data_IF_737192651007
#
_entry.id   IF_737192651007
#
_cell.length_a   1.000
_cell.length_b   1.000
_cell.length_c   1.000
_cell.angle_alpha   90.00
_cell.angle_beta   90.00
_cell.angle_gamma   90.00
#
_symmetry.space_group_name_H-M   'P 1'
#
loop_
_entity.id
_entity.type
_entity.pdbx_description
1 polymer ?
#
# COMPACT_ATOMS: atom_id res chain seq x y z
N UNK A 1 20.85 -20.60 4.93
CA UNK A 1 21.22 -19.47 3.80
C UNK A 1 20.29 -19.66 2.71
N UNK A 2 19.97 -20.50 2.21
CA UNK A 2 18.35 -20.99 1.33
C UNK A 2 17.59 -19.87 1.32
N UNK A 3 16.56 -20.01 2.42
CA UNK A 3 15.78 -19.45 2.90
C UNK A 3 15.86 -17.66 3.39
N UNK A 4 17.26 -17.29 3.84
CA UNK A 4 17.66 -16.23 3.81
C UNK A 4 17.65 -15.40 2.29
N UNK A 5 18.07 -16.33 1.00
CA UNK A 5 18.11 -15.85 -0.05
C UNK A 5 16.47 -15.58 -0.63
N UNK A 6 15.78 -16.88 -0.15
CA UNK A 6 14.29 -16.63 -0.78
C UNK A 6 13.33 -15.57 0.20
N UNK A 7 13.55 -14.68 1.00
CA UNK A 7 13.19 -13.97 1.46
C UNK A 7 13.69 -12.76 0.77
N UNK A 8 15.16 -12.38 0.30
CA UNK A 8 15.98 -11.36 -0.20
C UNK A 8 14.83 -10.96 -1.98
N UNK A 9 14.73 -12.35 -2.19
CA UNK A 9 14.44 -11.98 -3.72
C UNK A 9 12.68 -12.26 -3.76
N UNK A 10 11.87 -12.93 -2.63
CA UNK A 10 10.72 -12.42 -2.21
C UNK A 10 10.46 -10.51 -2.08
N UNK A 11 11.78 -9.84 -1.23
CA UNK A 11 11.43 -8.74 -1.10
C UNK A 11 11.75 -8.16 -2.28
N UNK A 12 13.21 -8.39 -3.16
CA UNK A 12 12.83 -7.12 -4.45
C UNK A 12 11.29 -7.58 -5.16
N UNK A 13 10.89 -8.64 -5.71
CA UNK A 13 9.78 -8.73 -6.34
C UNK A 13 8.35 -7.96 -5.80
N UNK A 14 8.28 -8.03 -4.57
CA UNK A 14 7.33 -7.79 -3.99
C UNK A 14 7.47 -5.63 -3.97
N UNK A 15 8.71 -5.33 -3.28
CA UNK A 15 9.63 -3.78 -3.34
C UNK A 15 9.42 -3.31 -4.73
N UNK A 16 9.79 -4.00 -5.93
CA UNK A 16 9.19 -3.38 -7.34
C UNK A 16 7.95 -2.71 -7.50
N UNK A 17 7.06 -3.90 -7.41
CA UNK A 17 5.51 -3.82 -7.62
C UNK A 17 4.96 -2.82 -6.88
N UNK A 18 5.55 -2.72 -5.00
CA UNK A 18 4.78 -1.88 -4.24
C UNK A 18 5.48 -0.57 -4.78
N UNK A 19 6.69 -0.35 -4.99
CA UNK A 19 7.18 0.99 -5.94
C UNK A 19 6.31 2.14 -6.85
N UNK A 20 6.51 1.01 -7.90
CA UNK A 20 5.68 0.61 -9.15
C UNK A 20 4.45 1.13 -9.07
N UNK A 21 3.64 0.62 -7.86
CA UNK A 21 2.32 1.22 -8.00
C UNK A 21 1.63 2.27 -6.72
N UNK A 22 3.02 2.23 -5.84
CA UNK A 22 2.58 3.31 -4.63
C UNK A 22 1.82 2.98 -3.10
N UNK A 23 2.10 1.11 -3.55
CA UNK A 23 1.36 0.36 -2.00
C UNK A 23 2.57 0.21 -1.53
N UNK A 24 3.90 -0.08 -1.47
CA UNK A 24 4.19 -0.58 -0.42
C UNK A 24 4.51 -2.21 -0.18
N UNK A 25 3.90 -2.53 -0.84
CA UNK A 25 4.34 -4.29 -0.98
C UNK A 25 3.79 -5.12 -0.25
N UNK A 26 3.03 -4.33 0.78
CA UNK A 26 2.51 -5.28 1.76
C UNK A 26 1.50 -6.26 1.61
N UNK A 27 0.68 -5.63 0.91
CA UNK A 27 -0.83 -6.45 0.52
C UNK A 27 -0.47 -7.74 -0.63
N UNK A 28 0.52 -7.90 -0.97
CA UNK A 28 1.41 -8.73 -1.51
C UNK A 28 1.81 -9.93 -0.42
N UNK A 29 2.85 -9.62 0.23
CA UNK A 29 3.16 -9.81 1.37
C UNK A 29 2.68 -10.33 2.52
N UNK A 30 1.97 -9.72 2.98
CA UNK A 30 0.04 -10.78 4.10
C UNK A 30 -0.24 -11.72 3.14
N UNK A 31 -1.07 -11.94 2.01
CA UNK A 31 -1.06 -13.11 1.67
C UNK A 31 -0.32 -14.69 1.73
N UNK A 32 1.17 -13.75 1.21
CA UNK A 32 1.90 -14.83 1.00
C UNK A 32 2.16 -15.42 2.40
N UNK A 33 2.41 -14.36 3.42
CA UNK A 33 2.99 -15.13 4.78
C UNK A 33 1.61 -15.53 5.27
N UNK A 34 0.44 -15.50 5.18
CA UNK A 34 -0.83 -15.93 5.67
C UNK A 34 -0.88 -17.52 5.15
N UNK A 35 -0.93 -17.67 3.91
CA UNK A 35 -0.78 -18.90 2.84
C UNK A 35 0.36 -19.70 3.09
N UNK A 36 1.62 -19.45 3.15
CA UNK A 36 2.75 -20.61 2.72
C UNK A 36 3.49 -20.54 3.95
N UNK A 37 3.17 -19.08 5.17
CA UNK A 37 4.52 -19.31 6.34
C UNK A 37 3.98 -18.97 7.71
N UNK A 38 2.53 -19.12 7.65
CA UNK A 38 1.86 -19.44 9.38
C UNK A 38 1.44 -20.59 9.26
N UNK A 39 1.85 -20.84 10.68
CA UNK A 39 1.39 -22.32 11.33
C UNK A 39 0.12 -22.42 10.93
N UNK A 40 -0.67 -23.37 10.23
CA UNK A 40 -0.16 -25.08 10.69
C UNK A 40 0.98 -24.94 9.40
N UNK A 41 0.48 -24.66 8.29
CA UNK A 41 1.47 -24.64 6.46
C UNK A 41 2.67 -24.02 6.67
N UNK A 42 3.18 -23.18 7.81
CA UNK A 42 5.35 -22.74 7.97
C UNK A 42 4.97 -22.67 9.26
N UNK A 43 6.07 -22.41 9.66
CA UNK A 43 6.64 -22.57 10.78
C UNK A 43 7.39 -20.95 10.87
N UNK A 44 7.31 -20.33 10.19
CA UNK A 44 8.20 -18.75 10.66
C UNK A 44 7.34 -17.64 11.21
N UNK A 45 5.93 -18.16 11.26
CA UNK A 45 5.27 -17.32 12.07
C UNK A 45 3.98 -17.90 12.61
N UNK A 46 3.84 -17.64 13.88
CA UNK A 46 2.72 -18.14 14.91
C UNK A 46 1.53 -17.20 15.00
N UNK A 47 1.53 -15.94 15.05
CA UNK A 47 0.62 -15.25 14.48
C UNK A 47 0.17 -14.48 13.44
N UNK A 48 -1.24 -13.39 13.09
CA UNK A 48 -1.35 -12.97 12.46
C UNK A 48 -1.07 -11.59 12.75
N UNK A 49 -0.49 -11.12 13.67
CA UNK A 49 0.36 -9.76 14.62
C UNK A 49 1.64 -9.90 13.32
N UNK A 50 2.49 -11.35 13.71
CA UNK A 50 3.82 -11.30 13.73
C UNK A 50 3.94 -10.53 11.75
N UNK A 51 2.98 -11.47 11.14
CA UNK A 51 2.91 -11.20 9.67
C UNK A 51 2.39 -10.24 9.20
N UNK A 52 1.84 -9.24 10.11
CA UNK A 52 1.51 -7.86 9.80
C UNK A 52 2.79 -6.95 9.86
N UNK A 53 2.96 -7.11 11.23
CA UNK A 53 4.62 -6.44 11.83
C UNK A 53 5.74 -6.62 11.07
N UNK A 54 5.95 -7.89 10.60
CA UNK A 54 7.46 -8.11 9.45
C UNK A 54 7.14 -7.58 8.35
N UNK A 55 5.71 -7.92 7.96
CA UNK A 55 5.59 -7.12 6.29
C UNK A 55 5.31 -5.44 6.55
N UNK A 56 4.74 -4.80 7.57
CA UNK A 56 5.12 -3.26 7.77
C UNK A 56 6.24 -2.61 7.68
N UNK A 57 7.21 -3.91 8.21
CA UNK A 57 8.44 -3.31 8.41
C UNK A 57 9.20 -3.31 7.05
N UNK A 58 8.77 -4.17 6.32
CA UNK A 58 9.08 -4.62 4.81
C UNK A 58 8.86 -3.49 4.00
N UNK A 59 7.61 -3.06 3.64
CA UNK A 59 6.78 -1.82 3.52
C UNK A 59 7.33 -0.50 3.92
N UNK A 60 7.65 -0.46 5.00
CA UNK A 60 8.68 1.07 5.69
C UNK A 60 10.18 1.16 4.83
N UNK A 61 10.90 0.06 4.84
CA UNK A 61 11.75 -0.22 3.88
C UNK A 61 11.69 -0.18 2.24
N UNK A 62 10.43 -0.47 2.01
CA UNK A 62 9.97 -0.13 0.71
C UNK A 62 9.94 1.58 0.37
N UNK A 63 9.07 2.49 1.07
CA UNK A 63 8.62 3.13 1.14
C UNK A 63 9.40 4.69 1.37
N UNK A 64 10.70 4.04 2.01
CA UNK A 64 11.95 4.82 2.59
C UNK A 64 12.55 4.71 1.07
N UNK A 65 13.39 3.70 0.26
CA UNK A 65 13.55 3.89 -0.68
C UNK A 65 13.13 4.67 -1.65
N UNK A 66 11.84 4.26 -2.39
CA UNK A 66 11.07 4.61 -2.92
C UNK A 66 10.80 6.00 -3.22
N UNK A 67 10.66 6.39 -2.15
CA UNK A 67 10.56 7.76 -1.48
C UNK A 67 11.71 8.71 -2.16
N UNK A 68 12.81 8.42 -1.66
CA UNK A 68 14.21 8.53 -2.17
C UNK A 68 14.48 8.86 -3.84
N UNK A 69 13.70 7.68 -4.53
CA UNK A 69 13.87 7.59 -5.82
C UNK A 69 13.00 8.47 -6.34
N UNK A 70 11.62 9.06 -6.13
CA UNK A 70 11.01 9.90 -6.26
C UNK A 70 11.41 11.63 -6.48
N UNK A 71 11.88 11.40 -4.54
CA UNK A 71 12.00 12.75 -4.58
C UNK A 71 13.14 13.17 -6.04
N UNK A 72 14.17 12.50 -5.90
CA UNK A 72 15.11 12.80 -6.96
C UNK A 72 14.91 12.86 -8.75
N UNK A 73 13.05 12.11 -8.85
CA UNK A 73 12.76 12.54 -9.89
C UNK A 73 11.64 13.39 -10.01
N UNK A 74 12.01 14.31 -9.03
CA UNK A 74 10.80 15.68 -8.98
C UNK A 74 9.45 15.12 -8.72
N UNK A 75 8.55 14.05 -8.48
CA UNK A 75 7.64 13.17 -8.42
C UNK A 75 6.27 13.53 -7.84
N UNK A 76 7.00 14.00 -6.52
CA UNK A 76 5.95 14.22 -5.36
C UNK A 76 5.68 15.25 -5.18
N UNK A 77 4.44 15.50 -5.18
CA UNK A 77 3.69 16.98 -4.62
C UNK A 77 3.84 17.10 -3.32
N UNK A 78 4.64 17.53 -2.68
CA UNK A 78 4.90 17.65 -1.48
C UNK A 78 3.49 18.98 -0.80
N UNK A 79 2.86 19.67 -1.15
CA UNK A 79 2.35 20.73 -1.45
C UNK A 79 0.96 19.85 -0.72
N UNK A 80 0.57 18.78 -0.95
CA UNK A 80 -0.21 17.30 -0.71
C UNK A 80 0.36 16.71 -0.22
N UNK A 81 1.85 15.88 -0.27
CA UNK A 81 2.31 15.03 0.52
C UNK A 81 2.31 14.91 1.89
N UNK A 82 2.43 16.30 2.57
CA UNK A 82 2.93 16.67 3.75
C UNK A 82 1.19 16.76 4.49
N UNK A 83 0.24 17.72 3.82
CA UNK A 83 -0.76 17.32 4.69
C UNK A 83 -1.57 15.99 4.68
N UNK A 84 -1.32 15.47 3.68
CA UNK A 84 -1.82 14.20 3.55
C UNK A 84 -1.51 13.34 4.82
N UNK A 85 -0.04 13.27 4.91
CA UNK A 85 0.97 12.15 5.79
C UNK A 85 0.64 13.06 7.06
N UNK A 86 0.38 14.17 7.68
CA UNK A 86 0.27 14.25 8.70
C UNK A 86 -1.27 13.91 8.99
N UNK A 87 -2.05 14.07 8.08
CA UNK A 87 -3.59 13.73 8.52
C UNK A 87 -3.67 11.77 8.59
N UNK A 88 -2.83 10.89 7.65
CA UNK A 88 -2.73 9.84 8.31
C UNK A 88 -2.20 9.35 9.75
N UNK A 89 -2.06 9.76 9.72
CA UNK A 89 -0.88 9.61 11.36
C UNK A 89 -2.21 9.34 12.60
N UNK A 90 -3.49 10.22 12.71
CA UNK A 90 -4.41 10.12 13.54
C UNK A 90 -5.26 9.52 13.21
N UNK A 91 -5.29 9.22 11.89
CA UNK A 91 -6.34 7.66 11.92
C UNK A 91 -5.35 6.73 11.17
N UNK A 92 -4.34 6.56 11.32
CA UNK A 92 -3.38 5.19 11.65
C UNK A 92 -3.54 4.76 13.42
N UNK A 93 -3.69 6.13 14.17
CA UNK A 93 -3.30 5.66 16.08
C UNK A 93 -4.54 5.29 16.23
N UNK A 94 -6.10 5.56 15.52
CA UNK A 94 -7.03 5.41 16.36
C UNK A 94 -7.77 4.07 15.18
N UNK A 95 -7.28 3.57 13.71
CA UNK A 95 -7.29 2.20 13.75
C UNK A 95 -6.75 1.36 14.25
N UNK A 96 -5.82 1.43 14.30
CA UNK A 96 -4.42 0.49 15.28
C UNK A 96 -5.55 0.31 16.82
N UNK A 97 -5.63 0.96 17.32
CA UNK A 97 -6.53 1.02 18.40
C UNK A 97 -8.14 0.59 18.65
N UNK A 98 -8.84 0.96 17.31
CA UNK A 98 -10.26 0.40 16.92
C UNK A 98 -10.14 -0.95 16.51
N UNK A 99 -8.82 -1.22 16.13
CA UNK A 99 -8.96 -2.74 15.05
C UNK A 99 -9.20 -3.66 15.41
N UNK A 100 -9.59 -3.78 16.51
CA UNK A 100 -10.07 -5.57 17.25
C UNK A 100 -11.77 -5.07 17.26
N UNK A 101 -12.51 -4.27 16.83
CA UNK A 101 -13.90 -4.21 16.88
C UNK A 101 -14.13 -4.43 14.93
N UNK A 102 -13.38 -3.74 14.69
CA UNK A 102 -13.26 -3.93 12.97
C UNK A 102 -12.72 -4.82 11.67
N UNK A 103 -12.06 -5.86 12.68
CA UNK A 103 -11.54 -7.03 12.70
C UNK A 103 -12.43 -8.29 11.75
N UNK A 104 -13.62 -8.31 12.29
CA UNK A 104 -14.47 -9.29 12.02
C UNK A 104 -14.91 -9.49 10.93
N UNK A 105 -15.42 -11.08 10.51
CA UNK A 105 -15.24 -11.19 9.11
C UNK A 105 -16.73 -10.68 8.14
N UNK A 106 -17.56 -9.85 8.87
CA UNK A 106 -18.42 -9.02 7.55
C UNK A 106 -17.72 -7.57 7.58
N UNK A 107 -16.77 -7.14 8.24
CA UNK A 107 -16.10 -6.00 7.99
C UNK A 107 -15.12 -5.93 6.69
N UNK A 108 -14.42 -7.73 6.61
CA UNK A 108 -13.74 -7.87 5.82
C UNK A 108 -14.34 -7.92 4.60
N UNK A 109 -15.80 -8.50 4.74
CA UNK A 109 -16.35 -9.00 3.35
C UNK A 109 -16.97 -7.05 3.16
N UNK A 110 -17.41 -6.49 3.90
CA UNK A 110 -17.93 -5.46 3.44
C UNK A 110 -16.55 -4.32 2.36
N UNK A 111 -15.10 -4.18 3.43
CA UNK A 111 -14.59 -3.78 2.70
C UNK A 111 -13.53 -4.61 1.21
N UNK A 112 -13.68 -5.75 0.98
CA UNK A 112 -13.37 -6.35 -0.01
C UNK A 112 -14.52 -5.94 -0.95
N UNK A 113 -15.78 -6.28 -1.41
CA UNK A 113 -17.13 -5.39 -2.59
C UNK A 113 -16.50 -3.77 -2.16
N UNK A 114 -16.36 -3.03 -1.38
CA UNK A 114 -15.73 -1.68 -1.81
C UNK A 114 -14.43 -2.01 -2.80
N UNK A 115 -12.95 -2.55 -2.75
CA UNK A 115 -12.08 -2.86 -3.01
C UNK A 115 -12.88 -3.77 -4.67
N UNK A 116 -13.37 -4.33 -4.83
CA UNK A 116 -13.96 -4.67 -6.03
C UNK A 116 -14.61 -3.89 -6.85
N UNK A 117 -15.47 -3.65 -6.09
CA UNK A 117 -16.40 -1.57 -6.97
C UNK A 117 -15.05 -0.86 -7.54
N UNK A 118 -14.36 -0.50 -6.61
CA UNK A 118 -13.13 0.66 -6.82
C UNK A 118 -12.27 0.15 -8.09
N UNK A 119 -11.37 -0.84 -8.25
CA UNK A 119 -11.15 -1.78 -9.01
C UNK A 119 -11.35 -1.93 -10.61
N UNK A 120 -12.86 -2.50 -10.34
CA UNK A 120 -13.89 -2.58 -11.62
C UNK A 120 -14.54 -0.74 -11.94
N UNK A 121 -14.49 0.23 -11.58
CA UNK A 121 -14.87 1.48 -11.59
C UNK A 121 -13.22 1.81 -12.30
N UNK A 122 -12.16 2.07 -11.50
CA UNK A 122 -10.59 2.35 -12.12
C UNK A 122 -10.28 1.58 -13.42
N UNK A 123 -10.72 -0.09 -13.65
CA UNK A 123 -10.42 -0.41 -15.05
C UNK A 123 -11.27 0.10 -16.03
N UNK A 124 -12.78 0.56 -15.89
CA UNK A 124 -13.53 1.27 -16.72
C UNK A 124 -13.15 2.27 -16.98
N UNK A 125 -12.60 3.22 -16.13
CA UNK A 125 -12.59 4.65 -16.48
C UNK A 125 -10.76 4.44 -16.71
N UNK A 126 -9.95 3.50 -16.85
CA UNK A 126 -8.34 3.40 -17.34
C UNK A 126 -8.25 4.05 -18.81
N UNK A 127 -9.39 3.91 -20.01
CA UNK A 127 -9.22 4.42 -21.11
C UNK A 127 -9.68 5.82 -21.23
N UNK A 128 -9.98 6.44 -20.04
CA UNK A 128 -10.23 7.91 -20.35
C UNK A 128 -9.11 9.20 -19.70
N UNK A 129 -9.60 10.15 -19.84
CA UNK A 129 -8.61 11.45 -20.00
C UNK A 129 -7.68 11.10 -18.27
N UNK A 130 -8.35 11.06 -17.34
CA UNK A 130 -7.72 11.13 -15.73
C UNK A 130 -6.62 9.81 -16.18
N UNK A 131 -6.89 8.78 -16.59
CA UNK A 131 -6.03 7.58 -16.24
C UNK A 131 -4.31 8.08 -17.31
N UNK A 132 -4.82 8.68 -18.69
CA UNK A 132 -4.22 9.50 -19.89
C UNK A 132 -3.31 10.36 -19.27
N UNK A 133 -3.25 11.42 -18.24
CA UNK A 133 -2.88 12.31 -17.81
C UNK A 133 -1.23 12.06 -17.59
N UNK A 134 -0.41 13.09 -18.63
CA UNK A 134 0.93 12.74 -18.33
C UNK A 134 1.17 14.18 -17.62
N UNK A 135 2.52 13.85 -16.95
CA UNK A 135 3.14 14.32 -15.42
C UNK A 135 3.36 16.01 -16.70
N UNK A 136 4.26 15.89 -17.68
CA UNK A 136 4.19 17.02 -19.02
C UNK A 136 3.63 17.97 -18.81
N UNK A 137 1.93 17.43 -18.87
CA UNK A 137 1.26 17.95 -19.17
C UNK A 137 0.36 18.86 -17.93
N UNK A 138 0.74 18.84 -16.94
CA UNK A 138 0.51 18.81 -15.13
C UNK A 138 1.04 19.99 -14.43
N UNK A 139 1.05 21.20 -14.28
CA UNK A 139 1.64 21.95 -13.66
C UNK A 139 1.27 21.49 -11.73
N UNK A 140 2.25 21.20 -10.75
CA UNK A 140 2.45 21.16 -9.64
C UNK A 140 1.95 22.12 -8.91
N UNK A 141 2.63 23.36 -9.83
CA UNK A 141 2.62 25.05 -8.77
C UNK A 141 1.01 25.58 -9.16
N UNK A 142 0.42 25.17 -10.29
CA UNK A 142 -0.96 25.80 -10.66
C UNK A 142 -2.17 25.11 -10.79
N UNK A 143 -1.83 23.32 -10.28
CA UNK A 143 -2.56 22.61 -9.81
C UNK A 143 -3.52 22.57 -9.35
N UNK A 144 -4.96 22.59 -9.30
CA UNK A 144 -6.13 23.25 -8.35
C UNK A 144 -6.90 21.75 -7.93
N UNK A 145 -7.05 21.76 -6.76
CA UNK A 145 -7.33 20.21 -6.33
C UNK A 145 -7.85 20.27 -4.50
N UNK A 146 -9.14 19.91 -4.28
CA UNK A 146 -9.75 19.67 -3.19
C UNK A 146 -8.60 19.28 -1.82
N UNK A 147 -7.73 20.36 -1.38
CA UNK A 147 -7.20 20.05 -0.33
C UNK A 147 -8.24 19.61 1.13
N UNK A 148 -9.07 20.08 1.75
CA UNK A 148 -9.56 19.47 2.73
C UNK A 148 -10.17 17.96 2.69
N UNK A 149 -10.71 18.12 0.93
CA UNK A 149 -10.85 16.41 1.09
C UNK A 149 -9.95 15.76 0.93
N UNK A 150 -9.03 15.97 0.49
CA UNK A 150 -7.72 15.53 0.77
C UNK A 150 -7.38 14.65 1.81
N UNK A 151 -7.48 15.77 2.56
CA UNK A 151 -7.22 15.72 4.10
C UNK A 151 -7.99 14.88 4.79
N UNK A 152 -9.19 14.73 4.47
CA UNK A 152 -10.18 14.08 5.17
C UNK A 152 -10.43 12.36 4.61
N UNK A 153 -9.69 12.36 3.39
CA UNK A 153 -10.00 10.66 3.06
C UNK A 153 -8.40 10.24 3.27
N UNK A 154 -7.43 11.27 3.47
CA UNK A 154 -5.92 10.42 3.94
C UNK A 154 -6.22 10.17 5.63
N UNK A 155 -7.38 11.01 6.56
CA UNK A 155 -7.44 10.78 7.99
C UNK A 155 -8.12 8.90 7.63
N UNK A 156 -9.22 8.67 6.84
CA UNK A 156 -9.41 7.50 6.65
C UNK A 156 -8.86 6.22 6.09
N UNK A 157 -8.08 7.02 5.35
CA UNK A 157 -6.89 5.62 4.62
C UNK A 157 -5.87 5.40 5.56
N UNK A 158 -5.55 6.02 6.61
CA UNK A 158 -4.66 5.48 8.02
C UNK A 158 -5.55 5.03 8.61
N UNK A 159 -6.92 5.18 8.97
CA UNK A 159 -7.73 4.54 9.47
C UNK A 159 -7.75 3.11 9.56
N UNK A 160 -7.97 2.73 7.90
CA UNK A 160 -8.47 1.36 7.54
C UNK A 160 -7.07 0.85 7.11
N UNK A 161 -6.46 1.47 6.36
CA UNK A 161 -4.54 1.21 6.43
C UNK A 161 -4.31 0.28 7.61
N UNK A 162 -4.01 0.73 9.01
CA UNK A 162 -4.03 0.07 10.37
C UNK A 162 -5.12 -0.92 10.61
N UNK A 163 -6.22 -0.71 10.04
CA UNK A 163 -6.91 -2.09 10.69
C UNK A 163 -6.54 -3.31 9.81
N UNK A 164 -6.22 -3.22 8.81
CA UNK A 164 -6.00 -4.17 7.88
C UNK A 164 -4.52 -4.68 7.51
N UNK A 165 -3.35 -3.76 8.03
CA UNK A 165 -2.26 -4.00 8.15
C UNK A 165 -1.66 -3.90 6.09
N UNK A 166 -2.16 -3.08 5.40
CA UNK A 166 -1.84 -3.62 4.41
C UNK A 166 -1.25 -2.33 3.66
N UNK A 167 -0.90 -1.28 4.36
CA UNK A 167 -0.09 0.39 4.20
C UNK A 167 -1.27 0.97 3.42
N UNK A 168 -1.13 2.37 3.27
CA UNK A 168 -2.41 3.18 2.70
C UNK A 168 -2.21 3.73 1.08
N UNK A 169 -1.49 2.34 0.32
CA UNK A 169 -1.56 3.52 -0.65
C UNK A 169 -2.61 2.64 -1.72
N UNK A 170 -3.21 1.39 -1.86
CA UNK A 170 -4.53 0.62 -1.88
C UNK A 170 -5.36 1.98 -2.23
N UNK A 171 -6.13 2.76 -1.27
CA UNK A 171 -7.35 3.50 -1.17
C UNK A 171 -6.14 4.96 -1.45
N UNK A 172 -5.41 5.66 -1.10
CA UNK A 172 -4.76 6.59 -1.51
C UNK A 172 -4.42 6.93 -2.62
N UNK A 173 -3.88 6.14 -3.67
CA UNK A 173 -3.23 6.22 -5.19
C UNK A 173 -4.71 6.07 -6.07
N UNK A 174 -6.13 5.23 -5.75
CA UNK A 174 -7.29 5.47 -6.33
C UNK A 174 -7.90 7.31 -6.38
N UNK A 175 -7.60 7.10 -5.27
CA UNK A 175 -8.50 8.58 -4.29
C UNK A 175 -7.75 9.80 -4.99
N UNK A 176 -6.29 9.52 -4.93
CA UNK A 176 -5.48 10.44 -6.03
C UNK A 176 -5.82 10.94 -7.43
N UNK A 177 -6.07 9.75 -7.88
CA UNK A 177 -6.18 9.69 -8.96
C UNK A 177 -7.58 10.41 -9.63
N UNK A 178 -9.00 9.35 -8.78
CA UNK A 178 -10.26 10.13 -9.98
C UNK A 178 -11.05 10.41 -8.43
N UNK A 179 -10.22 11.35 -7.34
CA UNK A 179 -11.02 12.16 -6.60
C UNK A 179 -10.10 13.32 -6.99
N UNK A 180 -9.08 13.53 -6.46
CA UNK A 180 -8.05 15.01 -6.63
C UNK A 180 -8.16 14.93 -7.99
N UNK A 181 -7.86 14.11 -9.34
CA UNK A 181 -7.41 14.41 -10.46
C UNK A 181 -5.98 14.67 -10.83
N UNK A 182 -4.97 13.81 -9.83
CA UNK A 182 -3.67 13.60 -10.70
C UNK A 182 -3.54 12.81 -11.52
N UNK A 183 -1.99 12.80 -12.28
CA UNK A 183 -1.66 11.98 -12.84
C UNK A 183 -1.55 10.78 -12.26
N UNK A 184 -1.28 9.76 -12.93
CA UNK A 184 -1.17 8.56 -11.97
C UNK A 184 0.30 8.20 -11.86
N UNK A 185 1.62 8.57 -12.42
CA UNK A 185 2.93 8.78 -11.71
C UNK A 185 3.20 9.28 -10.33
N UNK A 186 2.32 10.92 -10.71
CA UNK A 186 2.48 12.06 -9.79
C UNK A 186 1.47 11.17 -8.11
N UNK A 187 0.11 10.41 -8.23
CA UNK A 187 -0.17 10.08 -7.04
C UNK A 187 0.30 8.73 -6.79
N UNK A 188 1.38 8.05 -7.35
CA UNK A 188 2.43 7.06 -7.43
C UNK A 188 3.33 7.49 -6.51
N UNK A 189 3.55 8.36 -6.93
CA UNK A 189 5.01 9.29 -6.10
C UNK A 189 4.64 9.61 -4.61
N UNK A 190 3.57 10.52 -4.62
CA UNK A 190 3.07 10.85 -3.51
C UNK A 190 2.73 10.15 -2.42
N UNK A 191 1.92 9.02 -2.64
CA UNK A 191 1.28 7.94 -1.78
C UNK A 191 2.67 7.36 -1.61
N UNK A 192 3.47 6.94 -2.21
CA UNK A 192 5.30 6.38 -1.64
C UNK A 192 5.38 7.41 -0.48
N UNK A 193 5.30 8.77 -0.54
CA UNK A 193 5.73 9.72 0.57
C UNK A 193 4.67 9.60 1.91
N UNK A 194 3.21 9.34 1.48
CA UNK A 194 2.63 9.22 2.58
C UNK A 194 2.65 7.86 3.29
N UNK A 195 2.92 7.01 2.43
CA UNK A 195 3.14 5.71 3.42
C UNK A 195 4.23 5.79 4.04
N UNK A 196 4.95 6.45 3.50
CA UNK A 196 6.86 5.92 4.47
C UNK A 196 6.69 6.92 5.55
N UNK A 197 6.00 7.86 6.01
CA UNK A 197 5.39 8.96 7.22
C UNK A 197 4.60 7.53 7.91
N UNK A 198 3.36 7.17 7.15
CA UNK A 198 2.59 6.46 8.00
C UNK A 198 2.77 5.25 8.94
N UNK A 199 4.10 4.55 8.16
CA UNK A 199 4.40 3.17 8.50
C UNK A 199 5.89 3.60 9.56
N UNK A 200 6.39 4.30 9.70
CA UNK A 200 6.85 5.15 11.19
C UNK A 200 6.07 4.69 12.28
N UNK A 201 5.16 5.16 11.82
CA UNK A 201 4.17 4.86 13.08
C UNK A 201 3.41 3.26 13.46
N UNK A 202 3.50 2.72 12.17
CA UNK A 202 3.19 1.31 12.55
C UNK A 202 4.42 0.31 12.74
N UNK A 203 5.33 0.44 11.98
CA UNK A 203 6.64 -0.36 12.70
C UNK A 203 7.12 0.31 13.53
N UNK A 204 7.20 1.18 14.75
CA UNK A 204 7.17 1.90 15.96
C UNK A 204 6.63 0.43 16.99
N UNK A 205 5.09 0.68 16.71
CA UNK A 205 4.03 0.08 17.63
C UNK A 205 4.22 -1.21 17.16
N UNK A 206 4.75 -2.08 15.90
CA UNK A 206 4.49 -3.24 16.11
C UNK A 206 5.96 -3.95 16.60
N UNK A 207 7.26 -3.12 16.65
CA UNK A 207 8.25 -3.06 17.43
C UNK A 207 8.19 -3.59 18.67
N UNK A 208 7.65 -2.03 19.31
CA UNK A 208 7.63 -2.42 20.77
C UNK A 208 6.46 -3.57 21.24
N UNK A 209 5.66 -3.80 20.22
CA UNK A 209 4.40 -5.40 20.73
C UNK A 209 5.60 -6.60 20.50
N UNK A 210 7.25 -6.34 20.36
CA UNK A 210 7.73 -7.16 19.33
C UNK A 210 6.89 -8.13 18.54
N UNK A 211 6.17 -7.92 17.48
CA UNK A 211 5.10 -8.65 16.37
C UNK A 211 6.00 -8.54 15.27
N UNK A 212 7.47 -8.22 15.53
CA UNK A 212 8.52 -8.23 14.03
C UNK A 212 9.54 -9.36 14.34
N UNK A 213 9.09 -10.27 13.49
CA UNK A 213 10.49 -11.21 13.02
C UNK A 213 11.36 -10.85 12.16
N UNK A 214 12.49 -10.72 13.06
CA UNK A 214 13.50 -9.80 12.60
C UNK A 214 14.44 -10.48 11.29
N UNK A 215 14.63 -11.70 11.33
CA UNK A 215 15.50 -12.45 10.14
C UNK A 215 14.98 -12.19 8.43
N UNK A 216 13.32 -12.88 8.84
CA UNK A 216 12.83 -12.82 7.88
C UNK A 216 12.57 -11.08 7.25
N UNK A 217 12.51 -10.04 8.32
CA UNK A 217 12.38 -8.77 8.24
C UNK A 217 13.29 -8.13 7.56
N UNK A 218 14.46 -8.15 8.38
CA UNK A 218 15.42 -7.54 7.62
C UNK A 218 15.90 -8.12 6.40
N UNK A 219 15.61 -9.56 5.77
CA UNK A 219 15.74 -9.51 4.78
C UNK A 219 15.23 -9.32 3.60
N UNK A 220 14.23 -9.40 3.56
CA UNK A 220 12.82 -8.80 3.03
C UNK A 220 12.54 -7.40 2.81
N UNK A 221 13.22 -6.87 3.74
CA UNK A 221 13.27 -5.38 3.95
C UNK A 221 14.34 -4.88 2.82
N UNK A 222 16.11 -5.42 2.75
CA UNK A 222 16.55 -5.33 2.04
C UNK A 222 16.44 -5.42 0.18
N UNK A 223 15.78 -6.52 0.61
CA UNK A 223 15.75 -6.98 -1.17
C UNK A 223 14.19 -5.76 -1.68
N UNK A 224 13.32 -5.78 -0.52
CA UNK A 224 12.47 -4.13 -0.97
C UNK A 224 12.98 -2.79 -1.70
N UNK A 225 14.34 -2.54 -0.77
CA UNK A 225 14.97 -1.27 -0.88
C UNK A 225 15.59 -1.28 -2.34
N UNK A 226 16.33 -2.41 -2.76
CA UNK A 226 16.36 -2.73 -4.22
C UNK A 226 15.22 -2.62 -5.05
N UNK A 227 14.19 -3.71 -5.05
CA UNK A 227 12.71 -3.40 -5.60
C UNK A 227 12.52 -2.03 -5.73
N UNK A 228 12.40 -1.65 -4.90
CA UNK A 228 11.85 0.09 -4.94
C UNK A 228 12.51 1.28 -5.89
N UNK A 229 13.81 1.12 -6.00
CA UNK A 229 14.64 1.14 -6.55
C UNK A 229 14.34 1.16 -8.27
N UNK A 230 13.94 -0.21 -8.27
CA UNK A 230 13.72 -0.87 -9.64
C UNK A 230 12.37 -0.26 -10.14
N UNK A 231 11.46 -0.24 -9.16
CA UNK A 231 10.04 -0.09 -9.40
C UNK A 231 9.95 1.46 -9.95
N UNK A 232 10.43 2.15 -8.76
CA UNK A 232 10.09 4.00 -9.41
C UNK A 232 10.98 4.06 -10.67
N UNK A 233 12.04 3.54 -11.05
CA UNK A 233 12.56 3.82 -12.68
C UNK A 233 11.70 3.14 -13.34
N UNK A 234 11.03 1.93 -13.61
CA UNK A 234 9.88 1.14 -14.17
C UNK A 234 8.88 2.14 -14.30
N UNK A 235 8.11 2.89 -12.73
CA UNK A 235 6.82 3.89 -13.01
C UNK A 235 7.60 4.91 -13.87
N UNK A 236 8.70 5.69 -13.56
CA UNK A 236 8.84 6.43 -14.69
C UNK A 236 9.17 6.33 -16.14
N UNK A 237 9.03 5.24 -16.67
CA UNK A 237 9.27 4.90 -18.18
C UNK A 237 7.92 4.73 -18.53
N UNK A 238 6.87 4.25 -17.53
CA UNK A 238 5.61 3.39 -17.93
C UNK A 238 4.85 4.29 -17.98
N UNK A 239 3.90 4.11 -19.51
CA UNK A 239 2.83 4.80 -19.65
C UNK A 239 2.00 4.93 -18.78
N UNK A 240 1.15 6.10 -18.51
CA UNK A 240 0.39 6.42 -17.32
C UNK A 240 -1.11 5.32 -17.54
N UNK A 241 -1.30 5.27 -18.47
CA UNK A 241 -2.69 4.12 -18.71
C UNK A 241 -2.03 2.80 -18.12
N UNK A 242 -0.88 2.19 -18.20
CA UNK A 242 -0.43 0.59 -18.31
C UNK A 242 -0.18 1.01 -16.26
N UNK A 243 -0.15 1.74 -15.70
CA UNK A 243 -0.12 1.86 -14.25
C UNK A 243 -1.28 1.87 -13.47
N UNK A 244 -2.27 2.82 -14.23
CA UNK A 244 -3.63 2.80 -13.59
C UNK A 244 -4.52 1.19 -13.62
N UNK A 245 -4.19 0.51 -14.99
CA UNK A 245 -4.98 -0.81 -15.07
C UNK A 245 -4.09 -1.72 -14.73
N UNK A 246 -2.76 -1.53 -13.80
CA UNK A 246 -1.64 -2.85 -13.59
C UNK A 246 -2.61 -2.56 -11.39
N UNK A 247 -2.63 -1.59 -11.41
CA UNK A 247 -3.29 -1.08 -9.97
C UNK A 247 -4.34 -1.73 -9.80
N UNK A 248 -5.57 -1.63 -11.10
CA UNK A 248 -6.74 -1.87 -10.75
C UNK A 248 -7.06 -2.89 -10.81
N UNK A 249 -6.31 -3.65 -11.42
CA UNK A 249 -6.34 -5.33 -11.28
C UNK A 249 -5.97 -5.60 -10.07
N UNK A 250 -4.68 -5.25 -9.50
CA UNK A 250 -4.35 -5.67 -8.12
C UNK A 250 -5.81 -5.23 -6.81
N UNK A 251 -5.92 -3.92 -7.14
CA UNK A 251 -7.00 -3.65 -6.17
C UNK A 251 -8.31 -4.35 -6.38
N UNK A 252 -8.90 -4.87 -7.69
CA UNK A 252 -9.65 -6.08 -7.71
C UNK A 252 -9.11 -7.02 -7.22
N UNK A 253 -8.43 -8.01 -7.57
CA UNK A 253 -7.65 -8.76 -6.83
C UNK A 253 -7.84 -9.25 -5.78
N UNK A 254 -7.12 -8.20 -4.90
CA UNK A 254 -7.03 -7.55 -3.34
C UNK A 254 -8.92 -7.84 -2.82
N UNK A 255 -9.87 -7.62 -3.50
CA UNK A 255 -11.30 -7.12 -2.84
C UNK A 255 -11.73 -8.61 -3.25
N UNK A 256 -11.42 -9.55 -4.40
CA UNK A 256 -11.77 -10.75 -3.78
C UNK A 256 -10.86 -11.71 -2.83
N UNK A 257 -9.73 -11.58 -2.50
CA UNK A 257 -8.95 -12.00 -1.50
C UNK A 257 -9.71 -11.62 0.24
N UNK A 258 -10.10 -10.57 0.31
CA UNK A 258 -10.79 -10.23 1.44
C UNK A 258 -12.60 -10.61 1.65
N UNK A 259 -13.32 -10.67 0.39
CA UNK A 259 -14.12 -11.38 0.46
C UNK A 259 -14.09 -12.59 0.37
N UNK A 260 -13.21 -13.46 0.17
CA UNK A 260 -12.95 -14.71 0.13
C UNK A 260 -12.36 -14.77 2.23
N UNK A 261 -11.75 -14.11 2.94
CA UNK A 261 -11.52 -13.88 3.69
C UNK A 261 -12.99 -13.95 5.00
N UNK A 262 -13.48 -12.96 4.15
CA UNK A 262 -14.74 -12.45 5.12
C UNK A 262 -15.92 -13.63 4.70
N UNK A 263 -16.09 -13.98 3.63
CA UNK A 263 -16.88 -15.47 3.58
C UNK A 263 -16.97 -16.70 4.51
N UNK A 264 -15.68 -16.81 4.11
CA UNK A 264 -14.83 -18.28 5.48
C UNK A 264 -15.18 -17.68 6.63
N UNK A 265 -15.01 -16.86 6.96
CA UNK A 265 -15.43 -16.21 8.65
C UNK A 265 -16.60 -16.29 8.83
N UNK A 266 -17.90 -15.89 8.08
CA UNK A 266 -19.09 -15.83 8.30
C UNK A 266 -19.47 -17.50 8.33
N UNK A 267 -18.81 -18.91 8.23
CA UNK A 267 -19.15 -19.80 7.84
C UNK A 267 -20.16 -20.40 6.55
N UNK A 268 -19.46 -19.43 5.22
CA UNK A 268 -20.37 -19.71 4.22
C UNK A 268 -19.81 -20.94 3.36
N UNK A 269 -18.76 -21.14 3.48
CA UNK A 269 -17.89 -22.54 3.10
C UNK A 269 -17.24 -23.43 4.44
#
# INVERSE_FOLDING_TARGET
MLELLEYLVLGIGVGTVGALLGLGGGFILVPIFMLFMIAPHGSTFTTVQQVVGTSLFAVFCNAISGTFAYIRQRRILMRAAVPFALATLPGAFLGGYLSEWFSGPGFSLAFGILMVFIGYIMYSKSRGKAANKSVEDWDPATARFNMPLGVLCSFFVGFLSSIFGIGGGIVHVPMMLFVLGFPPQIAVATSTFVLFVSAVMGVSSHALLGHIIWGPALMIGAGAVIGAQLGAKIAKKSKPRLLVVLLSILVFLIGLQFIWKGAVGLGWF
#
